data_IF_106126877957
#
_entry.id   IF_106126877957
#
_cell.length_a   1.000
_cell.length_b   1.000
_cell.length_c   1.000
_cell.angle_alpha   90.00
_cell.angle_beta   90.00
_cell.angle_gamma   90.00
#
_symmetry.space_group_name_H-M   'P 1'
#
loop_
_entity.id
_entity.type
_entity.pdbx_description
1 polymer ?
#
# COMPACT_ATOMS: atom_id res chain seq x y z
N UNK A 1 -22.18 -6.47 0.67
CA UNK A 1 -21.40 -6.51 2.62
C UNK A 1 -20.61 -6.99 2.46
N UNK A 2 -19.47 -6.67 3.72
CA UNK A 2 -18.99 -7.21 4.43
C UNK A 2 -19.26 -8.54 4.96
N UNK A 3 -20.36 -9.29 4.69
CA UNK A 3 -21.28 -10.18 5.39
C UNK A 3 -21.06 -11.56 4.07
N UNK A 4 -20.15 -11.39 3.07
CA UNK A 4 -20.03 -12.19 2.18
C UNK A 4 -18.80 -12.14 2.09
N UNK A 5 -18.16 -13.63 1.96
CA UNK A 5 -16.70 -14.12 2.42
C UNK A 5 -16.67 -14.86 1.42
N UNK A 6 -15.44 -15.23 0.66
CA UNK A 6 -14.70 -16.21 -0.28
C UNK A 6 -14.50 -17.47 0.17
N UNK A 7 -14.16 -18.60 -0.59
CA UNK A 7 -13.55 -19.78 -0.05
C UNK A 7 -12.63 -19.76 0.79
N UNK A 8 -11.90 -18.74 0.92
CA UNK A 8 -10.63 -18.40 1.90
C UNK A 8 -11.32 -17.89 3.33
N UNK A 9 -12.65 -17.57 3.15
CA UNK A 9 -13.02 -16.83 4.44
C UNK A 9 -12.64 -15.15 4.30
N UNK A 10 -12.34 -15.09 2.97
CA UNK A 10 -11.99 -13.29 3.12
C UNK A 10 -12.75 -12.65 2.71
N UNK A 11 -13.47 -11.20 3.22
CA UNK A 11 -14.64 -10.48 2.13
C UNK A 11 -14.77 -10.17 0.80
N UNK A 12 -14.98 -10.92 0.24
CA UNK A 12 -15.80 -11.45 -1.62
C UNK A 12 -15.81 -10.39 -2.35
N UNK A 13 -16.05 -8.83 -1.66
CA UNK A 13 -16.00 -7.66 -2.76
C UNK A 13 -15.03 -6.47 -2.34
N UNK A 14 -14.18 -6.77 -1.12
CA UNK A 14 -13.56 -5.64 -0.76
C UNK A 14 -12.11 -6.54 -0.59
N UNK A 15 -11.33 -5.22 -0.40
CA UNK A 15 -9.98 -5.40 -0.43
C UNK A 15 -9.05 -5.05 0.80
N UNK A 16 -9.64 -4.97 1.83
CA UNK A 16 -9.56 -4.91 3.35
C UNK A 16 -10.73 -5.57 4.01
N UNK A 17 -10.07 -5.31 5.64
CA UNK A 17 -11.25 -6.54 6.29
C UNK A 17 -12.50 -5.73 6.84
N UNK A 18 -11.87 -4.33 7.08
CA UNK A 18 -13.02 -3.21 7.95
C UNK A 18 -12.90 -2.14 6.98
N UNK A 19 -13.90 -1.32 6.95
CA UNK A 19 -14.41 0.29 7.15
C UNK A 19 -14.18 0.73 5.81
N UNK A 20 -14.05 2.48 5.74
CA UNK A 20 -13.22 2.87 4.53
C UNK A 20 -11.68 3.72 5.01
N UNK A 21 -10.64 3.18 4.04
CA UNK A 21 -9.24 3.62 4.75
C UNK A 21 -9.19 4.89 4.00
N UNK A 22 -10.43 5.57 3.00
CA UNK A 22 -9.96 7.17 2.94
C UNK A 22 -9.94 7.81 4.02
N UNK A 23 -9.48 9.03 4.17
CA UNK A 23 -9.84 10.06 5.64
C UNK A 23 -11.17 10.69 4.89
N UNK A 24 -11.23 11.28 3.66
CA UNK A 24 -12.65 11.50 2.74
C UNK A 24 -11.97 11.78 1.04
N UNK A 25 -13.47 11.77 0.83
CA UNK A 25 -13.60 12.08 -1.17
C UNK A 25 -13.68 13.09 -1.82
N UNK A 26 -13.43 13.45 -2.73
CA UNK A 26 -13.33 14.52 -3.37
C UNK A 26 -14.00 13.93 -5.20
N UNK A 27 -15.12 14.12 -5.23
CA UNK A 27 -15.58 13.99 -6.77
C UNK A 27 -16.23 15.25 -7.38
N UNK A 28 -16.04 15.17 -8.94
CA UNK A 28 -16.54 15.93 -10.04
C UNK A 28 -18.21 16.12 -9.88
N UNK A 29 -18.48 14.55 -10.03
CA UNK A 29 -20.04 14.55 -10.07
C UNK A 29 -20.12 13.21 -9.41
N UNK A 30 -20.95 13.48 -8.32
CA UNK A 30 -21.65 12.04 -7.85
C UNK A 30 -23.15 11.57 -8.15
N UNK A 31 -23.27 10.14 -8.86
CA UNK A 31 -23.97 9.49 -9.03
C UNK A 31 -25.17 8.67 -7.65
N UNK A 32 -26.39 9.74 -8.38
CA UNK A 32 -27.11 9.53 -6.96
C UNK A 32 -28.18 8.18 -7.51
N UNK A 33 -28.51 7.39 -8.76
CA UNK A 33 -28.77 6.68 -8.83
C UNK A 33 -28.13 5.35 -9.73
N UNK A 34 -27.23 5.15 -8.77
CA UNK A 34 -26.09 4.11 -9.66
C UNK A 34 -27.61 2.61 -10.08
N UNK A 35 -27.52 2.28 -11.15
CA UNK A 35 -27.50 0.73 -11.93
C UNK A 35 -26.86 -0.33 -11.85
N UNK A 36 -26.79 -1.03 -11.30
CA UNK A 36 -25.58 -2.43 -11.55
C UNK A 36 -26.54 -3.29 -10.38
N UNK A 37 -26.18 -4.90 -11.17
CA UNK A 37 -26.85 -6.04 -10.33
C UNK A 37 -26.51 -6.04 -9.11
N UNK A 38 -25.25 -5.94 -8.43
CA UNK A 38 -24.82 -5.91 -7.57
C UNK A 38 -25.21 -4.70 -6.53
N UNK A 39 -25.37 -4.08 -7.14
CA UNK A 39 -25.92 -2.78 -6.35
C UNK A 39 -26.73 -2.70 -4.85
N UNK A 40 -26.16 -2.66 -4.09
CA UNK A 40 -27.05 -2.39 -2.61
C UNK A 40 -27.07 -1.58 -1.73
N UNK A 41 -26.16 -0.41 -2.13
CA UNK A 41 -26.52 1.09 -1.49
C UNK A 41 -25.75 2.05 -2.09
N UNK A 42 -26.02 3.17 -2.60
CA UNK A 42 -25.41 4.17 -2.69
C UNK A 42 -24.20 4.35 -2.10
N UNK A 43 -23.36 5.16 -2.51
CA UNK A 43 -21.79 5.81 -2.62
C UNK A 43 -21.81 6.64 -1.04
N UNK A 44 -22.95 7.71 -0.98
CA UNK A 44 -23.07 8.81 0.01
C UNK A 44 -23.11 8.14 0.85
N UNK A 45 -24.64 6.87 1.33
CA UNK A 45 -25.21 6.46 2.48
C UNK A 45 -24.04 5.16 2.69
N UNK A 46 -23.04 4.53 1.92
CA UNK A 46 -22.15 3.71 2.49
C UNK A 46 -20.84 4.68 2.96
N UNK A 47 -20.46 5.92 2.47
CA UNK A 47 -19.16 6.94 3.34
C UNK A 47 -20.27 7.18 4.90
N UNK A 48 -21.33 7.65 4.63
CA UNK A 48 -22.42 8.33 6.45
C UNK A 48 -22.27 6.84 7.36
N UNK A 49 -22.11 5.89 7.01
CA UNK A 49 -22.70 4.43 7.72
C UNK A 49 -20.84 4.52 7.76
N UNK A 50 -19.62 5.33 7.41
CA UNK A 50 -18.41 4.65 7.79
C UNK A 50 -17.92 6.02 8.57
N UNK A 51 -18.83 7.18 8.84
CA UNK A 51 -18.06 8.34 8.97
C UNK A 51 -17.08 9.13 8.06
N UNK A 52 -17.02 8.91 6.80
CA UNK A 52 -16.11 9.54 6.05
C UNK A 52 -16.98 10.40 5.24
N UNK A 53 -16.69 11.93 5.19
CA UNK A 53 -16.87 13.13 4.59
C UNK A 53 -16.28 12.65 2.88
N UNK A 54 -17.30 13.22 2.48
CA UNK A 54 -17.50 13.53 0.79
C UNK A 54 -17.73 14.49 0.48
N UNK A 55 -17.21 15.50 -0.75
CA UNK A 55 -17.38 16.46 -0.96
C UNK A 55 -17.60 16.35 -3.14
N UNK A 56 -18.75 16.59 -3.94
CA UNK A 56 -19.05 16.78 -5.10
C UNK A 56 -19.23 18.02 -5.61
N UNK A 57 -19.44 18.14 -7.03
CA UNK A 57 -19.60 19.59 -7.68
C UNK A 57 -17.83 20.53 -7.78
N UNK A 58 -17.38 19.85 -7.46
CA UNK A 58 -15.74 20.23 -7.60
C UNK A 58 -15.20 19.89 -9.23
N UNK A 59 -14.02 21.14 -9.55
CA UNK A 59 -13.45 21.01 -10.75
C UNK A 59 -11.88 20.27 -9.82
N UNK A 60 -11.82 18.40 -10.24
CA UNK A 60 -11.32 18.04 -9.89
C UNK A 60 -9.78 17.89 -10.81
N UNK A 61 -10.10 18.33 -12.04
CA UNK A 61 -8.75 18.15 -12.81
C UNK A 61 -7.81 19.52 -12.50
N UNK A 62 -8.93 20.81 -11.68
CA UNK A 62 -8.27 22.03 -11.36
C UNK A 62 -7.52 21.61 -10.26
N UNK A 63 -7.88 21.03 -9.22
CA UNK A 63 -7.25 20.57 -7.76
C UNK A 63 -5.86 19.40 -8.33
N UNK A 64 -6.38 18.14 -9.15
CA UNK A 64 -4.99 17.22 -9.62
C UNK A 64 -4.13 18.67 -9.97
N UNK A 65 -4.00 19.66 -11.41
CA UNK A 65 -3.27 20.74 -11.72
C UNK A 65 -2.44 20.78 -10.57
N UNK A 66 -3.37 21.31 -9.32
CA UNK A 66 -2.68 21.97 -8.49
C UNK A 66 -1.90 21.20 -7.21
N UNK A 67 -2.21 20.04 -7.29
CA UNK A 67 -0.78 18.95 -6.41
C UNK A 67 -0.52 18.90 -7.35
N UNK A 68 -0.11 18.40 -8.69
CA UNK A 68 1.11 17.95 -9.90
C UNK A 68 2.01 18.94 -9.49
N UNK A 69 1.74 20.68 -9.48
CA UNK A 69 2.24 22.00 -9.64
C UNK A 69 3.18 22.32 -8.46
N UNK A 70 2.35 21.64 -7.17
CA UNK A 70 2.66 21.95 -6.09
C UNK A 70 3.25 21.01 -5.08
N UNK A 71 3.04 19.66 -5.57
CA UNK A 71 3.60 18.30 -5.00
C UNK A 71 2.28 18.08 -3.84
N UNK A 72 2.45 17.46 -3.04
CA UNK A 72 1.97 16.78 -1.83
C UNK A 72 0.99 18.10 -1.13
N UNK A 73 0.10 18.28 -1.27
CA UNK A 73 -0.48 19.43 -0.07
C UNK A 73 -1.55 18.78 0.75
N UNK A 74 -1.44 19.78 1.81
CA UNK A 74 -2.37 19.05 2.92
C UNK A 74 -3.58 20.08 2.57
N UNK A 75 -4.83 19.35 2.90
CA UNK A 75 -6.44 19.48 2.50
C UNK A 75 -7.38 19.28 4.12
N UNK A 76 -8.28 19.79 3.87
CA UNK A 76 -9.38 19.76 4.67
C UNK A 76 -10.92 19.54 3.78
N UNK A 77 -11.82 18.87 4.19
CA UNK A 77 -12.81 18.94 4.32
C UNK A 77 -13.88 20.01 5.37
N UNK A 78 -14.36 21.21 5.26
CA UNK A 78 -14.79 21.38 6.26
C UNK A 78 -16.33 21.46 5.74
N UNK A 79 -17.93 21.38 6.80
CA UNK A 79 -19.03 21.95 6.54
C UNK A 79 -19.26 23.48 6.26
N UNK A 80 -18.97 23.82 6.96
CA UNK A 80 -18.60 25.22 6.94
C UNK A 80 -18.02 26.38 6.36
N UNK A 81 -18.20 27.46 5.87
CA UNK A 81 -16.91 28.62 5.40
C UNK A 81 -15.89 28.56 6.39
N UNK A 82 -14.81 28.50 6.47
CA UNK A 82 -13.71 29.20 7.58
C UNK A 82 -14.24 30.66 7.80
N UNK A 83 -14.28 30.93 9.00
CA UNK A 83 -14.36 32.18 9.65
C UNK A 83 -12.74 33.25 9.78
N UNK A 84 -12.95 34.32 9.10
CA UNK A 84 -11.52 34.85 9.19
C UNK A 84 -10.90 34.53 10.22
N UNK A 85 -11.17 33.96 11.32
CA UNK A 85 -10.29 33.78 12.78
C UNK A 85 -10.22 32.30 12.56
N UNK A 86 -10.67 31.63 11.76
CA UNK A 86 -10.38 29.78 12.28
C UNK A 86 -9.10 29.53 12.43
N UNK A 87 -8.78 29.13 13.52
CA UNK A 87 -7.37 28.62 13.75
C UNK A 87 -7.47 27.10 13.07
N UNK A 88 -7.64 26.80 11.86
CA UNK A 88 -7.64 25.56 11.49
C UNK A 88 -6.06 25.51 11.03
N UNK A 89 -5.55 23.75 12.35
CA UNK A 89 -3.76 23.11 11.72
C UNK A 89 -3.99 22.15 11.11
N UNK A 90 -3.34 22.21 9.86
CA UNK A 90 -3.24 21.34 9.06
C UNK A 90 -2.43 19.97 10.04
N UNK A 91 -3.06 18.71 9.44
CA UNK A 91 -2.89 18.12 10.14
C UNK A 91 -1.59 17.26 8.73
N UNK A 92 -0.39 16.49 9.32
CA UNK A 92 0.40 15.74 8.10
C UNK A 92 0.48 14.24 8.69
N UNK A 93 -0.46 13.34 7.96
CA UNK A 93 -0.44 12.02 8.59
C UNK A 93 0.89 11.32 8.70
N UNK A 94 2.24 11.64 7.71
CA UNK A 94 3.27 11.30 7.31
C UNK A 94 3.91 11.27 8.36
N UNK A 95 3.56 12.51 9.34
CA UNK A 95 4.66 12.23 10.70
C UNK A 95 4.18 11.43 11.61
N UNK A 96 3.04 10.36 11.65
CA UNK A 96 3.05 8.90 12.29
C UNK A 96 3.59 8.07 11.44
N UNK A 97 3.76 7.02 11.93
CA UNK A 97 3.60 5.42 11.52
C UNK A 97 2.42 5.10 11.49
N UNK A 98 1.70 5.55 9.67
CA UNK A 98 0.79 5.15 9.50
C UNK A 98 0.14 3.44 9.41
N UNK A 99 1.59 2.98 9.49
CA UNK A 99 1.54 1.27 9.28
C UNK A 99 1.01 0.87 10.57
N UNK A 100 1.27 0.92 11.57
CA UNK A 100 1.15 0.79 13.27
C UNK A 100 -0.52 0.72 13.52
N UNK A 101 -1.34 1.80 12.51
CA UNK A 101 -2.60 2.39 12.50
C UNK A 101 -3.44 1.21 12.18
N UNK A 102 -3.08 0.85 10.92
CA UNK A 102 -4.10 -0.37 9.77
C UNK A 102 -3.40 -1.97 10.19
N UNK A 103 -2.18 -2.40 10.52
CA UNK A 103 -1.76 -3.51 10.53
C UNK A 103 -2.30 -4.59 11.66
N UNK A 104 -2.83 -5.73 11.31
CA UNK A 104 -3.17 -6.62 12.29
C UNK A 104 -2.56 -6.77 13.64
N UNK A 105 -3.41 -6.67 14.73
CA UNK A 105 -2.87 -7.00 15.98
C UNK A 105 -2.48 -8.27 16.78
N UNK A 106 -3.10 -9.46 15.93
CA UNK A 106 -2.83 -10.69 16.26
C UNK A 106 -2.25 -11.51 14.99
N UNK A 107 -1.43 -12.60 14.78
CA UNK A 107 -1.32 -13.33 13.68
C UNK A 107 -2.54 -14.16 13.12
N UNK A 108 -2.34 -14.02 11.89
CA UNK A 108 -3.93 -14.60 11.30
C UNK A 108 -3.79 -15.84 10.37
N UNK A 109 -3.80 -17.53 10.29
CA UNK A 109 -3.51 -18.08 9.36
C UNK A 109 -4.34 -18.27 8.55
N UNK A 110 -4.05 -18.48 7.31
CA UNK A 110 -4.52 -18.69 6.30
C UNK A 110 -4.28 -20.20 5.45
N UNK A 111 -4.89 -21.09 4.93
CA UNK A 111 -5.43 -22.28 4.43
C UNK A 111 -4.18 -23.24 5.32
N UNK A 112 -4.89 -23.38 6.17
CA UNK A 112 -3.45 -23.29 7.22
C UNK A 112 -2.92 -25.19 7.26
N UNK A 113 -3.42 -25.83 6.44
CA UNK A 113 -2.60 -27.64 5.36
C UNK A 113 -1.59 -27.08 4.17
N UNK A 114 -1.82 -25.75 3.62
CA UNK A 114 -0.80 -25.34 2.14
C UNK A 114 0.78 -24.90 2.50
N UNK A 115 1.18 -25.49 1.75
CA UNK A 115 2.32 -25.26 1.29
C UNK A 115 2.65 -24.87 -0.40
N UNK A 116 3.90 -23.85 -0.32
CA UNK A 116 4.70 -23.43 1.09
C UNK A 116 4.14 -22.46 2.00
N UNK A 117 4.74 -22.51 3.30
CA UNK A 117 4.39 -21.47 4.49
C UNK A 117 5.02 -20.38 4.00
N UNK A 118 4.09 -19.33 4.00
CA UNK A 118 4.81 -17.66 3.89
C UNK A 118 4.49 -16.97 4.68
N UNK A 119 5.32 -16.28 5.65
CA UNK A 119 5.34 -15.47 6.74
C UNK A 119 5.04 -13.82 5.97
N UNK A 120 3.89 -13.36 5.95
CA UNK A 120 3.10 -11.95 5.46
C UNK A 120 2.94 -11.04 6.44
N UNK A 121 4.53 -10.34 6.60
CA UNK A 121 4.16 -8.66 6.83
C UNK A 121 3.19 -7.98 6.87
N UNK A 122 2.24 -7.27 7.80
CA UNK A 122 1.02 -7.01 7.24
C UNK A 122 1.40 -5.34 7.26
N UNK A 123 1.70 -5.10 6.16
CA UNK A 123 1.98 -3.26 6.78
C UNK A 123 1.24 -2.61 6.20
N UNK A 124 -0.48 -2.72 6.00
CA UNK A 124 -1.77 -2.41 5.39
C UNK A 124 -2.46 -2.84 4.13
N UNK A 125 -2.24 -4.31 4.25
CA UNK A 125 -2.26 -5.51 2.95
C UNK A 125 -3.77 -5.39 2.23
N UNK A 126 -3.30 -5.26 1.31
CA UNK A 126 -4.78 -5.34 0.37
C UNK A 126 -4.83 -7.06 0.48
N UNK A 127 -6.04 -7.17 0.42
CA UNK A 127 -6.45 -8.67 0.55
C UNK A 127 -6.21 -9.72 -0.83
N UNK A 128 -6.25 -8.91 -1.95
CA UNK A 128 -6.11 -10.15 -2.82
C UNK A 128 -4.26 -10.43 -3.30
N UNK A 129 -3.19 -9.99 -2.14
CA UNK A 129 -2.51 -9.99 -1.97
C UNK A 129 -2.23 -11.35 -1.65
N UNK A 130 -3.04 -11.96 -0.48
CA UNK A 130 -3.54 -13.17 0.07
C UNK A 130 -3.92 -13.80 -0.60
N UNK A 131 -5.18 -13.60 -1.63
CA UNK A 131 -5.80 -14.45 -2.48
C UNK A 131 -4.59 -14.70 -3.57
N UNK A 132 -3.92 -14.55 -3.38
CA UNK A 132 -2.96 -14.51 -5.01
C UNK A 132 -2.01 -15.79 -4.43
N UNK A 133 -1.85 -16.01 -3.18
CA UNK A 133 -0.97 -16.59 -2.46
C UNK A 133 -1.55 -18.21 -2.52
N UNK A 134 -2.45 -17.98 -1.63
CA UNK A 134 -3.98 -18.80 -1.49
C UNK A 134 -3.89 -20.04 -2.43
N UNK A 135 -4.52 -18.91 -3.54
CA UNK A 135 -4.88 -20.01 -5.00
C UNK A 135 -3.75 -20.55 -5.66
N UNK A 136 -2.32 -20.43 -5.33
CA UNK A 136 -1.00 -21.16 -5.25
C UNK A 136 -1.06 -22.03 -4.55
N UNK A 137 -1.97 -22.27 -3.58
CA UNK A 137 -1.58 -23.78 -2.39
C UNK A 137 -0.92 -23.22 -1.21
N UNK A 138 -0.50 -22.26 -0.96
CA UNK A 138 0.38 -21.67 0.02
C UNK A 138 0.06 -21.53 1.51
N UNK A 139 0.46 -22.11 2.31
CA UNK A 139 -0.37 -22.32 3.94
C UNK A 139 0.08 -20.32 4.12
N UNK A 140 -0.84 -19.50 4.38
CA UNK A 140 0.05 -17.79 4.71
C UNK A 140 -0.15 -17.36 6.28
N UNK A 141 0.75 -16.87 6.92
CA UNK A 141 0.56 -16.68 8.23
C UNK A 141 0.51 -14.85 7.88
N UNK A 142 -0.34 -14.11 8.52
CA UNK A 142 -0.07 -12.60 8.42
C UNK A 142 0.00 -12.23 10.02
N UNK A 143 1.15 -11.56 9.58
CA UNK A 143 1.86 -11.16 11.10
C UNK A 143 1.66 -9.42 10.93
N UNK A 144 1.75 -8.84 12.56
CA UNK A 144 1.39 -7.60 12.67
C UNK A 144 2.92 -6.89 11.93
N UNK A 145 3.41 -5.81 11.44
CA UNK A 145 4.23 -5.30 11.06
C UNK A 145 5.46 -4.47 11.81
N UNK A 146 5.39 -5.16 13.03
CA UNK A 146 6.63 -5.21 14.00
C UNK A 146 7.35 -6.74 14.19
N UNK A 147 6.19 -7.92 13.78
CA UNK A 147 6.53 -9.08 14.43
C UNK A 147 8.09 -9.35 14.10
N UNK A 148 8.47 -10.05 15.43
CA UNK A 148 9.69 -10.94 15.18
C UNK A 148 9.87 -12.19 14.19
N UNK A 149 10.76 -11.69 13.36
CA UNK A 149 10.87 -12.92 11.95
C UNK A 149 11.72 -14.15 13.15
N UNK A 150 11.41 -15.11 12.74
CA UNK A 150 11.65 -16.75 12.89
C UNK A 150 12.09 -17.33 11.52
N UNK A 151 13.16 -17.01 10.86
CA UNK A 151 13.50 -18.45 9.15
C UNK A 151 13.10 -19.72 9.82
N UNK A 152 13.00 -20.66 10.60
CA UNK A 152 12.36 -21.71 10.90
C UNK A 152 11.18 -22.20 11.00
N UNK A 153 10.18 -20.94 11.45
CA UNK A 153 9.02 -20.77 11.08
C UNK A 153 8.28 -21.17 9.74
N UNK A 154 8.62 -20.79 8.72
CA UNK A 154 8.20 -20.40 7.06
C UNK A 154 9.61 -20.41 6.13
N UNK A 155 8.80 -20.77 5.04
CA UNK A 155 9.72 -21.20 3.82
C UNK A 155 10.01 -20.11 2.79
N UNK A 156 8.95 -18.64 3.12
CA UNK A 156 9.50 -17.19 2.61
C UNK A 156 8.49 -16.76 2.89
N UNK A 157 9.31 -15.13 3.01
CA UNK A 157 8.83 -13.89 3.34
C UNK A 157 8.09 -12.96 2.60
N UNK A 158 6.88 -12.65 3.07
CA UNK A 158 6.43 -11.55 2.03
C UNK A 158 6.22 -10.25 2.58
N UNK A 159 6.32 -9.39 2.54
CA UNK A 159 5.98 -7.88 3.03
C UNK A 159 4.93 -7.02 1.82
N UNK A 160 4.17 -6.58 2.68
CA UNK A 160 2.84 -6.05 1.93
C UNK A 160 3.20 -4.83 1.51
N UNK A 161 2.24 -4.14 0.69
CA UNK A 161 1.98 -2.76 0.64
C UNK A 161 1.34 -2.10 1.85
N UNK A 162 1.52 -0.55 1.89
CA UNK A 162 1.17 -0.06 3.01
C UNK A 162 0.85 1.43 3.16
N UNK A 163 1.07 2.05 3.56
CA UNK A 163 0.61 3.55 4.33
C UNK A 163 1.68 3.91 4.32
N UNK A 164 1.51 5.08 4.30
CA UNK A 164 3.05 6.83 5.20
C UNK A 164 4.46 5.72 4.52
N UNK A 165 5.21 6.94 5.38
CA UNK A 165 6.75 6.67 5.24
C UNK A 165 7.53 5.64 5.96
N UNK A 166 8.26 5.35 4.35
CA UNK A 166 9.05 3.64 5.27
C UNK A 166 9.95 4.62 6.40
N UNK A 167 10.45 5.45 6.22
CA UNK A 167 11.32 5.72 7.68
C UNK A 167 10.67 6.04 8.59
N UNK A 168 9.18 5.75 8.64
CA UNK A 168 8.92 5.31 10.34
C UNK A 168 8.32 4.16 10.55
N UNK A 169 9.02 3.45 10.07
CA UNK A 169 9.07 1.61 10.07
C UNK A 169 10.18 1.28 10.61
N UNK A 170 11.00 1.79 11.02
CA UNK A 170 12.03 1.52 12.03
C UNK A 170 12.46 -0.37 12.93
N UNK A 171 11.36 -0.07 12.99
CA UNK A 171 11.17 -1.47 13.70
C UNK A 171 11.15 -2.91 12.83
N UNK A 172 10.02 -2.46 11.42
CA UNK A 172 10.17 -3.74 10.56
C UNK A 172 11.13 -3.68 10.17
N UNK A 173 12.01 -2.50 9.48
CA UNK A 173 13.15 -2.60 8.61
C UNK A 173 14.22 -3.44 9.35
N UNK A 174 14.44 -2.89 10.73
CA UNK A 174 15.29 -3.95 11.82
C UNK A 174 14.94 -5.35 11.49
N UNK A 175 13.62 -5.81 11.69
CA UNK A 175 13.02 -7.51 11.73
C UNK A 175 13.65 -8.08 10.15
N UNK A 176 13.66 -7.00 8.87
CA UNK A 176 13.83 -7.82 7.61
C UNK A 176 15.58 -8.02 7.79
N UNK A 177 16.22 -6.79 8.21
CA UNK A 177 17.34 -7.18 8.42
C UNK A 177 17.90 -7.95 8.79
N UNK A 178 17.88 -8.14 10.00
CA UNK A 178 18.11 -9.46 10.87
C UNK A 178 17.44 -10.58 10.24
N UNK A 179 16.65 -10.64 9.32
CA UNK A 179 15.91 -12.64 8.70
C UNK A 179 16.95 -12.36 7.79
N UNK A 180 16.93 -11.42 6.90
CA UNK A 180 18.24 -11.44 5.87
C UNK A 180 19.49 -11.98 6.39
N UNK A 181 19.94 -11.69 7.51
CA UNK A 181 21.22 -11.87 7.99
C UNK A 181 21.76 -13.61 8.62
N UNK A 182 20.62 -14.16 8.55
CA UNK A 182 20.28 -15.43 9.27
C UNK A 182 19.16 -16.42 8.37
N UNK A 183 19.31 -16.26 7.08
CA UNK A 183 18.40 -16.89 6.21
C UNK A 183 18.91 -16.22 4.85
N UNK A 184 18.88 -17.38 3.68
CA UNK A 184 19.16 -16.86 2.47
C UNK A 184 17.15 -17.60 1.75
N UNK A 185 16.25 -17.40 2.83
CA UNK A 185 14.88 -18.14 2.01
C UNK A 185 14.57 -16.64 1.48
N UNK A 186 13.48 -16.94 0.49
CA UNK A 186 12.79 -16.00 -0.73
C UNK A 186 12.23 -14.83 0.01
N UNK A 187 12.50 -13.53 -0.31
CA UNK A 187 12.21 -12.34 0.13
C UNK A 187 10.90 -11.46 -0.83
N UNK A 188 9.84 -11.05 -0.95
CA UNK A 188 8.79 -10.76 -1.90
C UNK A 188 8.41 -9.63 -0.99
N UNK A 189 8.61 -8.10 -1.50
CA UNK A 189 8.00 -6.86 -1.38
C UNK A 189 7.68 -6.19 -2.17
N UNK A 190 6.49 -6.21 -1.49
CA UNK A 190 5.55 -5.09 -2.67
C UNK A 190 4.84 -3.41 -1.88
N UNK A 191 4.91 -2.54 -2.74
CA UNK A 191 5.14 -0.82 -2.66
C UNK A 191 6.02 -0.79 -1.68
N UNK A 192 5.01 -0.49 -0.07
CA UNK A 192 6.13 0.14 0.65
C UNK A 192 7.37 -1.75 1.48
N UNK A 193 6.76 -2.03 1.31
CA UNK A 193 7.44 -3.64 1.51
C UNK A 193 8.59 -3.84 0.37
N UNK A 194 8.79 -3.10 -0.38
CA UNK A 194 9.66 -2.79 -1.49
C UNK A 194 10.55 -1.89 -1.08
N UNK A 195 10.06 -0.78 -0.33
CA UNK A 195 10.85 0.46 0.18
C UNK A 195 11.54 -0.29 1.71
N UNK A 196 10.79 -0.85 2.30
CA UNK A 196 11.24 -1.60 3.72
C UNK A 196 12.14 -2.60 3.53
N UNK A 197 12.11 -3.07 2.50
CA UNK A 197 13.29 -4.29 1.76
C UNK A 197 14.84 -3.25 1.26
N UNK A 198 14.56 -2.27 0.56
CA UNK A 198 15.35 -1.36 -0.12
C UNK A 198 16.32 -0.55 1.19
N UNK A 199 15.21 -0.44 2.19
CA UNK A 199 16.22 0.40 3.77
C UNK A 199 16.70 -0.42 4.33
N UNK A 200 16.52 -1.86 4.31
CA UNK A 200 17.08 -3.07 4.77
C UNK A 200 18.38 -3.30 4.44
N UNK A 201 18.97 -2.88 3.23
CA UNK A 201 19.53 -3.29 2.28
C UNK A 201 20.72 -2.21 2.20
N UNK A 202 20.23 -0.87 2.68
CA UNK A 202 20.82 0.17 3.15
C UNK A 202 20.77 0.99 2.28
N UNK A 203 19.66 1.14 1.01
CA UNK A 203 19.03 2.29 0.21
C UNK A 203 18.60 3.42 0.88
N UNK A 204 18.26 4.41 0.27
CA UNK A 204 17.78 5.52 0.75
C UNK A 204 16.29 5.57 0.26
N UNK A 205 15.13 6.02 1.24
CA UNK A 205 14.18 6.06 0.28
C UNK A 205 13.76 8.10 0.52
N UNK A 206 12.53 8.36 -0.49
CA UNK A 206 12.60 9.70 -0.92
C UNK A 206 11.18 10.17 -1.42
N UNK A 207 10.68 11.19 -0.36
CA UNK A 207 9.11 11.49 -0.42
C UNK A 207 9.13 12.37 -2.78
N UNK A 208 8.35 11.56 -3.45
CA UNK A 208 8.13 12.17 -4.44
C UNK A 208 6.95 13.43 -4.02
N UNK A 209 7.27 14.32 -5.32
CA UNK A 209 6.46 15.27 -5.49
C UNK A 209 4.99 15.41 -5.37
N UNK A 210 4.11 14.53 -6.29
CA UNK A 210 3.38 14.25 -6.38
C UNK A 210 2.62 12.74 -6.38
N UNK A 211 3.41 11.74 -6.09
CA UNK A 211 3.83 10.38 -5.84
C UNK A 211 3.16 9.71 -7.69
N UNK A 212 2.84 8.57 -7.54
CA UNK A 212 3.07 7.64 -8.63
C UNK A 212 0.84 7.10 -8.01
N UNK A 213 0.30 7.80 -9.01
CA UNK A 213 -1.48 7.38 -8.16
C UNK A 213 -2.04 6.67 -9.36
N UNK A 214 -1.92 5.54 -9.77
CA UNK A 214 -2.86 5.64 -10.99
C UNK A 214 -2.88 3.34 -11.12
N UNK A 215 -3.83 3.35 -12.46
CA UNK A 215 -3.72 1.86 -12.68
C UNK A 215 -3.11 1.96 -14.48
N UNK A 216 -2.80 2.72 -14.66
CA UNK A 216 -1.99 3.36 -16.38
C UNK A 216 -0.37 3.13 -15.99
N UNK A 217 0.39 3.19 -15.24
CA UNK A 217 1.53 3.82 -15.02
C UNK A 217 2.65 2.47 -15.97
N UNK A 218 3.28 2.56 -16.25
CA UNK A 218 4.07 2.15 -17.45
C UNK A 218 5.60 1.69 -16.73
N UNK A 219 5.70 0.38 -16.58
CA UNK A 219 7.23 -0.19 -16.13
C UNK A 219 7.80 -0.88 -16.74
N UNK A 220 9.48 -0.68 -17.13
CA UNK A 220 10.17 -1.73 -18.16
C UNK A 220 10.75 -2.62 -16.84
N UNK A 221 10.94 -4.04 -17.31
CA UNK A 221 11.39 -4.87 -16.56
C UNK A 221 12.55 -4.72 -17.44
N UNK A 222 13.54 -4.90 -16.99
CA UNK A 222 15.42 -4.42 -17.06
C UNK A 222 15.61 -5.87 -18.05
N UNK A 223 15.80 -6.97 -17.50
CA UNK A 223 16.18 -8.64 -17.82
C UNK A 223 15.63 -8.70 -19.29
N UNK A 224 14.33 -8.24 -19.77
CA UNK A 224 13.64 -8.57 -20.59
C UNK A 224 13.29 -7.41 -21.69
N UNK A 225 13.39 -6.10 -21.19
CA UNK A 225 12.78 -5.23 -22.00
C UNK A 225 11.00 -5.09 -22.46
N UNK A 226 10.86 -5.78 -21.60
CA UNK A 226 8.89 -5.93 -21.68
C UNK A 226 8.81 -4.69 -20.97
N UNK A 227 7.23 -4.32 -21.52
CA UNK A 227 6.82 -2.82 -20.82
C UNK A 227 5.49 -3.89 -20.13
N UNK A 228 4.82 -3.05 -18.88
CA UNK A 228 4.10 -3.37 -18.39
C UNK A 228 3.31 -2.60 -17.76
N UNK A 229 1.62 -2.47 -17.84
CA UNK A 229 0.76 -1.31 -17.35
C UNK A 229 0.61 -1.90 -15.95
N UNK A 230 1.18 -1.17 -14.85
CA UNK A 230 0.80 -1.69 -13.56
C UNK A 230 -0.25 -0.30 -12.98
N UNK A 231 -0.59 -0.88 -11.72
CA UNK A 231 -1.58 -0.16 -10.87
C UNK A 231 -0.33 0.12 -9.54
N UNK A 232 -0.52 1.41 -9.32
CA UNK A 232 0.66 2.18 -8.48
C UNK A 232 -0.14 3.15 -7.38
N UNK A 233 0.24 3.01 -6.20
CA UNK A 233 -0.12 4.12 -5.49
C UNK A 233 0.68 4.22 -4.30
N UNK A 234 1.81 4.98 -4.34
CA UNK A 234 2.71 5.32 -3.61
C UNK A 234 3.07 6.84 -3.26
N UNK A 235 3.72 7.72 -2.51
CA UNK A 235 4.13 9.03 -2.41
C UNK A 235 5.46 8.87 -2.26
N UNK A 236 6.42 7.94 -2.37
CA UNK A 236 8.03 7.65 -1.59
C UNK A 236 8.01 6.78 -3.03
N UNK A 237 9.76 6.64 -3.27
CA UNK A 237 10.47 6.07 -4.14
C UNK A 237 11.68 5.72 -3.17
N UNK A 238 12.64 4.94 -3.96
CA UNK A 238 14.04 4.63 -3.99
C UNK A 238 15.14 5.27 -4.69
N UNK A 239 16.48 5.94 -3.92
CA UNK A 239 17.12 6.31 -4.39
C UNK A 239 18.10 5.06 -4.98
N UNK A 240 18.11 4.53 -6.30
CA UNK A 240 19.03 3.56 -6.68
C UNK A 240 20.31 4.31 -6.85
N UNK A 241 20.51 5.23 -6.44
CA UNK A 241 22.32 5.57 -6.92
C UNK A 241 22.93 5.14 -5.36
N UNK A 242 21.94 4.94 -4.24
CA UNK A 242 22.23 3.92 -3.68
C UNK A 242 22.35 2.56 -2.99
N UNK A 243 21.88 2.19 -4.04
CA UNK A 243 21.63 1.10 -4.26
C UNK A 243 23.15 0.10 -3.91
N UNK A 244 23.42 -1.44 -3.47
CA UNK A 244 24.71 -1.67 -2.50
C UNK A 244 24.53 -2.97 -4.20
N UNK A 245 26.30 -2.75 -4.11
CA UNK A 245 26.53 -3.58 -5.64
C UNK A 245 26.15 -4.92 -6.14
N UNK A 246 25.74 -6.03 -5.11
CA UNK A 246 25.09 -7.26 -5.08
C UNK A 246 23.09 -7.19 -5.23
N UNK A 247 23.04 -5.66 -5.56
CA UNK A 247 21.58 -5.51 -6.05
C UNK A 247 21.62 -5.05 -7.36
N UNK A 248 19.98 -4.61 -8.27
CA UNK A 248 20.14 -4.38 -9.24
C UNK A 248 18.85 -4.01 -9.72
N UNK A 249 18.45 -2.82 -10.23
CA UNK A 249 17.07 -2.30 -10.60
C UNK A 249 16.11 -3.52 -11.62
N UNK A 250 15.29 -4.15 -10.73
CA UNK A 250 14.83 -4.94 -11.81
C UNK A 250 13.17 -4.26 -12.80
N UNK A 251 12.72 -3.30 -12.26
CA UNK A 251 11.52 -2.61 -12.87
C UNK A 251 12.20 -0.88 -12.65
N UNK A 252 12.08 0.04 -13.66
CA UNK A 252 11.60 1.49 -14.03
C UNK A 252 10.87 2.09 -14.27
N UNK A 253 10.01 2.98 -14.07
CA UNK A 253 8.88 3.92 -14.51
C UNK A 253 9.14 4.44 -15.72
N UNK A 254 8.54 3.99 -16.84
CA UNK A 254 8.81 5.37 -18.39
C UNK A 254 8.36 6.60 -18.70
N UNK A 255 7.85 6.85 -17.37
CA UNK A 255 7.00 8.06 -17.48
C UNK A 255 8.43 9.22 -16.68
N UNK A 256 8.69 9.06 -15.81
CA UNK A 256 9.49 9.45 -14.63
C UNK A 256 10.94 9.03 -14.00
N UNK A 257 11.12 7.87 -14.83
CA UNK A 257 12.14 7.29 -14.63
C UNK A 257 12.56 6.80 -12.89
N UNK A 258 11.49 7.00 -12.05
CA UNK A 258 11.77 6.16 -10.64
C UNK A 258 11.52 5.11 -10.80
N UNK A 259 12.27 4.56 -9.40
CA UNK A 259 12.79 3.03 -9.43
C UNK A 259 10.89 2.33 -8.65
N UNK A 260 10.81 0.87 -9.71
CA UNK A 260 9.77 0.44 -9.13
C UNK A 260 9.97 -1.17 -8.85
N UNK A 261 11.04 -1.31 -9.00
CA UNK A 261 11.72 -2.79 -8.62
C UNK A 261 13.09 -3.09 -8.24
N UNK A 262 13.23 -3.21 -7.22
CA UNK A 262 14.67 -4.05 -7.26
C UNK A 262 14.72 -6.07 -6.65
N UNK A 263 16.01 -6.58 -7.37
CA UNK A 263 16.37 -7.99 -7.24
C UNK A 263 17.80 -8.02 -6.69
N UNK A 264 17.96 -8.94 -6.30
CA UNK A 264 19.01 -9.42 -5.70
C UNK A 264 19.99 -10.42 -6.57
N UNK A 265 21.39 -10.22 -7.28
CA UNK A 265 22.10 -10.45 -8.06
C UNK A 265 22.06 -11.88 -8.39
N UNK A 266 22.41 -12.98 -6.92
CA UNK A 266 22.01 -13.88 -6.77
C UNK A 266 21.07 -14.75 -6.44
#
# INVERSE_FOLDING_TARGET
TFEEYDEYGLPKHFEWLEGISISGLVVGELCESPSHWRHSKTLSKWMEEHDVPGISGLDTRALTKKIRENGSILGRIVQHLPSPNSEYVFYDPNKKNLVEECSVKEPIIYNASGFPKICAVDCGLKLNQIRCFLSRGARVELVPWNYKLNANNFDGLFISNGPGDPEKCVEAVMNIKKFMSESDKPIFGICLGHQLLATAIGCKTYKMVYGNRGHNLPCIHHNTGRCFMTSQNHGFAVDTTTLPSDWEELFTNLNDQTNEGIIHKE
#
